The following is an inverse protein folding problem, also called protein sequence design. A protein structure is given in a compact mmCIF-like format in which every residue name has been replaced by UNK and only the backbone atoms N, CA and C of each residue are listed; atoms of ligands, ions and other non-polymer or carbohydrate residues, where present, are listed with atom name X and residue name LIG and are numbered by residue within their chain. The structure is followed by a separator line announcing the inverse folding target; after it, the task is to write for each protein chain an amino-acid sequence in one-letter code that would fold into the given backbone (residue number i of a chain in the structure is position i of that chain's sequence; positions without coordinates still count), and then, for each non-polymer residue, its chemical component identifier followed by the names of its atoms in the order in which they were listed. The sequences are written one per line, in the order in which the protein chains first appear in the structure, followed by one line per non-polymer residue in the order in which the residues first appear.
data_IF_504866006746
#
_entry.id   IF_504866006746
#
_cell.length_a   1.000
_cell.length_b   1.000
_cell.length_c   1.000
_cell.angle_alpha   90.00
_cell.angle_beta   90.00
_cell.angle_gamma   90.00
#
_symmetry.space_group_name_H-M   'P 1'
#
loop_
_entity.id
_entity.type
_entity.pdbx_description
1 polymer ?
#
# COMPACT_ATOMS: atom_id res chain seq x y z
N UNK A 1 -6.29 30.86 -17.09
CA UNK A 1 -5.16 30.60 -16.01
C UNK A 1 -5.12 30.67 -14.71
N UNK A 2 -6.77 30.72 -13.99
CA UNK A 2 -6.93 30.03 -12.60
C UNK A 2 -7.48 28.40 -12.19
N UNK A 3 -7.22 28.14 -13.48
CA UNK A 3 -7.58 26.49 -13.37
C UNK A 3 -5.61 25.66 -13.00
N UNK A 4 -4.95 26.41 -13.00
CA UNK A 4 -3.60 26.03 -12.44
C UNK A 4 -3.17 26.09 -10.98
N UNK A 5 -3.81 27.36 -10.85
CA UNK A 5 -4.03 28.37 -9.30
C UNK A 5 -5.24 26.81 -8.38
N UNK A 6 -5.84 26.43 -8.83
CA UNK A 6 -7.04 25.98 -8.07
C UNK A 6 -6.31 24.22 -7.72
N UNK A 7 -5.12 23.46 -8.78
CA UNK A 7 -4.66 23.02 -8.56
C UNK A 7 -3.32 22.60 -7.55
N UNK A 8 -2.74 23.72 -7.19
CA UNK A 8 -1.97 24.00 -6.82
C UNK A 8 -2.56 24.34 -5.20
N UNK A 9 -3.99 24.54 -4.90
CA UNK A 9 -4.43 24.85 -3.64
C UNK A 9 -5.04 23.42 -3.27
N UNK A 10 -4.93 22.54 -3.88
CA UNK A 10 -5.59 21.41 -3.81
C UNK A 10 -4.12 20.71 -3.26
N UNK A 11 -2.74 21.01 -2.96
CA UNK A 11 -2.37 20.46 -2.33
C UNK A 11 -2.81 20.28 -0.78
N UNK A 12 -3.91 19.70 -0.45
CA UNK A 12 -4.77 19.46 0.65
C UNK A 12 -5.20 18.14 0.62
N UNK A 13 -4.70 17.20 -0.25
CA UNK A 13 -5.12 15.70 -0.75
C UNK A 13 -4.33 14.63 -0.71
N UNK A 14 -3.47 14.92 0.14
CA UNK A 14 -2.16 13.80 0.92
C UNK A 14 -3.04 13.61 2.32
N UNK A 15 -3.60 14.16 2.94
CA UNK A 15 -4.19 13.97 4.37
C UNK A 15 -5.10 12.98 4.33
N UNK A 16 -5.72 12.76 3.26
CA UNK A 16 -7.21 11.87 2.61
C UNK A 16 -6.67 10.32 2.77
N UNK A 17 -5.86 10.05 1.53
CA UNK A 17 -5.40 9.24 1.26
C UNK A 17 -4.24 8.35 1.71
N UNK A 18 -3.97 8.93 2.46
CA UNK A 18 -3.25 7.82 4.22
C UNK A 18 -4.73 7.07 4.69
N UNK A 19 -5.54 7.74 4.87
CA UNK A 19 -6.92 7.37 5.97
C UNK A 19 -7.34 6.47 4.77
N UNK A 20 -7.65 6.84 3.97
CA UNK A 20 -8.40 6.05 2.53
C UNK A 20 -7.34 4.71 2.64
N UNK A 21 -6.17 4.69 2.18
CA UNK A 21 -4.93 3.30 2.41
C UNK A 21 -5.23 2.82 3.50
N UNK A 22 -5.50 3.45 4.54
CA UNK A 22 -5.00 2.38 6.35
C UNK A 22 -6.49 1.72 6.40
N UNK A 23 -7.91 2.61 5.67
CA UNK A 23 -8.76 1.47 6.16
C UNK A 23 -8.99 0.86 5.07
N UNK A 24 -8.67 0.72 3.76
CA UNK A 24 -8.38 -0.80 2.36
C UNK A 24 -7.60 -1.46 3.09
N UNK A 25 -6.56 -1.16 3.41
CA UNK A 25 -5.96 -2.52 4.91
C UNK A 25 -5.98 -3.61 5.43
N UNK A 26 -7.01 -2.70 6.19
CA UNK A 26 -7.82 -3.00 7.19
C UNK A 26 -9.11 -3.66 6.85
N UNK A 27 -9.65 -3.07 5.69
CA UNK A 27 -10.71 -4.22 5.58
C UNK A 27 -10.06 -5.59 4.76
N UNK A 28 -8.86 -5.10 3.81
CA UNK A 28 -8.36 -6.16 3.12
C UNK A 28 -8.16 -7.59 4.45
N UNK A 29 -7.52 -6.87 5.77
CA UNK A 29 -6.47 -7.99 6.25
C UNK A 29 -8.14 -8.74 7.21
N UNK A 30 -9.69 -8.19 6.96
CA UNK A 30 -10.61 -8.70 7.68
C UNK A 30 -11.35 -9.79 6.59
N UNK A 31 -10.93 -9.22 5.15
CA UNK A 31 -11.68 -10.28 4.16
C UNK A 31 -10.29 -11.65 3.64
N UNK A 32 -9.29 -11.35 3.81
CA UNK A 32 -8.14 -12.30 4.29
C UNK A 32 -8.81 -13.58 5.22
N UNK A 33 -8.83 -12.85 6.58
CA UNK A 33 -9.09 -13.45 7.80
C UNK A 33 -10.40 -14.21 7.51
N UNK A 34 -11.12 -14.27 6.88
CA UNK A 34 -12.71 -14.74 6.30
C UNK A 34 -12.38 -15.92 5.10
N UNK A 35 -11.16 -15.54 4.88
CA UNK A 35 -10.74 -16.41 3.27
C UNK A 35 -10.88 -16.04 2.20
N UNK A 36 -11.43 -14.66 2.21
CA UNK A 36 -11.51 -14.10 1.02
C UNK A 36 -10.44 -13.43 0.48
N UNK A 37 -9.85 -14.59 -0.36
CA UNK A 37 -7.99 -14.24 -0.54
C UNK A 37 -8.09 -13.18 -1.63
N UNK A 38 -8.96 -13.41 -2.50
CA UNK A 38 -8.92 -12.61 -3.80
C UNK A 38 -9.63 -10.93 -3.62
N UNK A 39 -10.57 -10.75 -3.03
CA UNK A 39 -11.13 -9.47 -2.41
C UNK A 39 -10.01 -8.57 -1.56
N UNK A 40 -9.55 -9.90 -0.27
CA UNK A 40 -8.12 -9.27 0.16
C UNK A 40 -7.01 -8.73 -0.64
N UNK A 41 -6.85 -9.20 -1.93
CA UNK A 41 -5.65 -8.88 -2.47
C UNK A 41 -6.02 -7.81 -3.47
N UNK A 42 -6.94 -7.37 -3.94
CA UNK A 42 -7.71 -6.45 -4.83
C UNK A 42 -7.45 -5.07 -3.67
N UNK A 43 -8.18 -5.06 -2.43
CA UNK A 43 -8.43 -4.27 -1.31
C UNK A 43 -6.82 -3.69 -1.28
N UNK A 44 -5.80 -4.78 -1.01
CA UNK A 44 -4.39 -4.50 -0.64
C UNK A 44 -3.75 -3.76 -1.50
N UNK A 45 -3.93 -4.00 -3.04
CA UNK A 45 -3.45 -3.31 -3.98
C UNK A 45 -4.04 -1.91 -4.56
N UNK A 46 -5.04 -1.41 -4.44
CA UNK A 46 -5.60 -0.52 -4.32
C UNK A 46 -5.26 0.30 -2.86
N UNK A 47 -5.24 -0.33 -1.53
CA UNK A 47 -4.56 0.57 -0.64
C UNK A 47 -3.10 0.90 -1.00
N UNK A 48 -2.24 0.00 -1.96
CA UNK A 48 -0.85 0.34 -2.16
C UNK A 48 -0.79 1.67 -3.11
N UNK A 49 -1.75 1.92 -4.15
CA UNK A 49 -1.64 3.11 -5.22
C UNK A 49 -1.67 3.97 -4.18
N UNK A 50 -2.46 3.76 -3.08
CA UNK A 50 -3.04 5.04 -2.46
C UNK A 50 -1.99 5.81 -1.68
N UNK A 51 -1.06 4.48 -0.76
CA UNK A 51 -0.28 4.89 -0.06
C UNK A 51 0.92 5.78 -0.77
N UNK A 52 1.27 5.22 -2.14
CA UNK A 52 2.32 5.55 -2.76
C UNK A 52 2.00 7.01 -3.60
N UNK A 53 0.81 6.90 -3.28
CA UNK A 53 0.31 8.53 -4.30
C UNK A 53 0.05 9.59 -2.70
N UNK A 54 0.31 8.92 -1.51
CA UNK A 54 0.00 9.58 -0.64
C UNK A 54 1.61 10.14 -0.03
N UNK A 55 2.74 9.18 -0.47
CA UNK A 55 3.95 9.46 -0.10
C UNK A 55 4.44 8.82 0.89
N UNK A 56 3.18 8.46 1.83
CA UNK A 56 3.22 7.44 2.86
C UNK A 56 4.54 6.16 2.93
N UNK A 57 5.45 6.11 3.19
CA UNK A 57 6.50 4.92 3.19
C UNK A 57 5.75 3.66 3.94
N UNK A 58 5.19 4.48 5.47
CA UNK A 58 4.99 3.65 6.54
C UNK A 58 3.83 2.46 6.03
N UNK A 59 2.50 3.31 5.58
CA UNK A 59 1.44 2.42 5.42
C UNK A 59 1.80 1.36 3.97
N UNK A 60 2.82 2.24 2.90
CA UNK A 60 3.26 1.22 1.99
C UNK A 60 3.80 -0.33 2.42
N UNK A 61 5.03 0.43 3.60
CA UNK A 61 5.69 -0.96 3.99
C UNK A 61 4.68 -2.37 4.74
N UNK A 62 3.74 -1.65 5.53
CA UNK A 62 2.48 -2.42 6.02
C UNK A 62 1.97 -3.39 5.32
N UNK A 63 1.72 -2.71 3.98
CA UNK A 63 0.39 -3.18 2.99
C UNK A 63 1.50 -4.26 2.25
N UNK A 64 2.81 -4.19 1.93
CA UNK A 64 3.66 -4.63 1.25
C UNK A 64 4.04 -6.30 2.11
N UNK A 65 4.17 -5.56 3.52
CA UNK A 65 4.45 -6.99 4.46
C UNK A 65 2.90 -7.93 4.39
N UNK A 66 1.81 -7.39 4.11
CA UNK A 66 0.45 -8.19 4.50
C UNK A 66 0.39 -8.92 3.39
N UNK A 67 0.71 -8.34 2.37
CA UNK A 67 0.52 -8.82 1.30
C UNK A 67 1.78 -9.82 0.60
N UNK A 68 2.70 -9.84 1.24
CA UNK A 68 3.71 -11.00 1.09
C UNK A 68 3.11 -11.98 1.94
N UNK A 69 2.85 -12.03 3.58
CA UNK A 69 2.56 -12.64 4.36
C UNK A 69 1.13 -13.71 3.52
N UNK A 70 0.15 -12.92 3.02
CA UNK A 70 -0.94 -13.78 2.21
C UNK A 70 -0.95 -14.91 1.18
N UNK A 71 0.49 -13.94 0.29
CA UNK A 71 0.90 -14.68 -0.71
C UNK A 71 1.17 -16.19 -0.44
N UNK A 72 2.31 -15.72 0.70
CA UNK A 72 2.63 -17.45 1.06
C UNK A 72 1.91 -17.96 1.92
N UNK A 73 1.22 -17.77 2.57
CA UNK A 73 -0.04 -18.68 3.62
C UNK A 73 -1.05 -19.19 3.19
N UNK A 74 -1.88 -17.87 2.49
CA UNK A 74 -3.17 -18.28 1.70
C UNK A 74 -3.29 -18.76 0.61
N UNK A 75 -2.58 -18.54 -0.70
CA UNK A 75 -2.71 -18.04 -1.82
C UNK A 75 -1.42 -18.98 -2.30
N UNK A 76 -0.83 -19.85 -1.59
CA UNK A 76 0.50 -20.30 -1.65
C UNK A 76 1.27 -20.21 -3.62
N UNK A 77 1.79 -18.79 -3.55
CA UNK A 77 2.52 -18.15 -4.44
C UNK A 77 3.51 -17.09 -3.92
N UNK A 78 4.64 -17.95 -3.66
CA UNK A 78 5.82 -17.56 -3.53
C UNK A 78 6.38 -16.29 -4.05
N UNK A 79 6.32 -16.57 -5.55
CA UNK A 79 6.91 -15.59 -6.80
C UNK A 79 6.16 -14.08 -6.04
N UNK A 80 5.16 -14.20 -6.01
CA UNK A 80 4.43 -12.76 -5.29
C UNK A 80 4.51 -12.22 -4.31
N UNK A 81 4.83 -13.20 -3.27
CA UNK A 81 5.65 -12.79 -1.79
C UNK A 81 6.84 -12.03 -2.04
N UNK A 82 7.99 -12.77 -2.83
CA UNK A 82 9.13 -12.34 -3.33
C UNK A 82 9.14 -10.99 -3.43
N UNK A 83 7.95 -10.86 -4.46
CA UNK A 83 8.24 -9.59 -5.56
C UNK A 83 7.92 -8.17 -3.89
N UNK A 84 6.78 -8.50 -3.51
CA UNK A 84 6.20 -8.01 -2.64
C UNK A 84 7.57 -7.53 -1.26
N UNK A 85 8.56 -8.05 -1.18
CA UNK A 85 9.52 -8.71 -0.39
C UNK A 85 10.82 -7.38 -0.75
N UNK A 86 10.91 -7.65 -1.85
CA UNK A 86 11.83 -6.83 -2.67
C UNK A 86 11.60 -5.43 -2.79
N UNK A 87 9.95 -5.08 -3.03
CA UNK A 87 9.77 -3.96 -3.00
C UNK A 87 9.57 -2.85 -1.61
N UNK A 88 9.70 -3.89 -0.37
CA UNK A 88 9.97 -3.28 0.81
C UNK A 88 11.09 -3.15 1.06
N UNK A 89 12.14 -4.18 0.71
CA UNK A 89 13.06 -3.85 0.79
C UNK A 89 14.03 -2.93 -0.12
N UNK A 90 13.47 -2.49 -1.20
CA UNK A 90 13.59 -1.13 -1.75
C UNK A 90 13.45 -0.01 -1.13
N UNK A 91 12.02 0.26 -0.93
CA UNK A 91 11.26 1.08 0.30
C UNK A 91 12.49 1.30 1.38
N UNK A 92 13.27 0.48 2.25
CA UNK A 92 13.69 0.63 3.55
C UNK A 92 15.05 1.24 3.17
N UNK A 93 15.69 0.31 2.12
CA UNK A 93 17.03 0.77 1.49
C UNK A 93 16.74 2.22 1.07
N UNK A 94 16.08 2.38 0.42
CA UNK A 94 15.77 4.22 0.11
C UNK A 94 15.40 4.95 1.69
N UNK A 95 15.07 4.67 2.39
CA UNK A 95 15.34 5.55 3.94
C UNK A 95 16.38 5.44 4.91
N UNK A 96 17.33 4.82 4.40
CA UNK A 96 18.86 4.40 4.97
C UNK A 96 20.07 4.62 4.30
N UNK A 97 20.09 5.66 2.88
CA UNK A 97 21.13 5.86 2.05
C UNK A 97 20.68 7.81 1.64
N UNK A 98 21.21 8.11 2.51
CA UNK A 98 21.63 9.42 2.64
C UNK A 98 22.67 10.34 3.90
N UNK A 99 24.20 10.09 3.66
CA UNK A 99 25.19 10.85 4.69
C UNK A 99 25.07 11.89 4.14
#
# INVERSE_FOLDING_TARGET
EHFRKAIALHTRRSSNLHTIATLHANLASALGADGKNREAESEYTSALDLARRAGDRRVEANILTNLANMYDSELAMPERARQCRQALAELRGWGGGAG
#
